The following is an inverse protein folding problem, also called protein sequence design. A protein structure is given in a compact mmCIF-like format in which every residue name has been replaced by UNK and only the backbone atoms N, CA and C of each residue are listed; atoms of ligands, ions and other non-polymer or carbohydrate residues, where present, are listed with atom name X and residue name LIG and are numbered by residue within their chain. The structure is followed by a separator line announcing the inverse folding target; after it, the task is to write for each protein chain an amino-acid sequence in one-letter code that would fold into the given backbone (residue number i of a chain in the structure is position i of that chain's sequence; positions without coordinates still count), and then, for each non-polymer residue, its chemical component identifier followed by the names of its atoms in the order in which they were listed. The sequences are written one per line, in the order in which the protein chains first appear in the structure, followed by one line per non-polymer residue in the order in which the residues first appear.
data_IF_781310141512
#
_entry.id   IF_781310141512
#
_cell.length_a   1.000
_cell.length_b   1.000
_cell.length_c   1.000
_cell.angle_alpha   90.00
_cell.angle_beta   90.00
_cell.angle_gamma   90.00
#
_symmetry.space_group_name_H-M   'P 1'
#
loop_
_entity.id
_entity.type
_entity.pdbx_description
1 polymer ?
#
# COMPACT_ATOMS: atom_id res chain seq x y z
N UNK A 1 -14.98 -29.50 -12.88
CA UNK A 1 -13.71 -29.04 -12.11
C UNK A 1 -13.48 -28.21 -12.43
N UNK A 2 -13.98 -26.77 -11.60
CA UNK A 2 -13.15 -25.17 -11.72
C UNK A 2 -11.89 -25.77 -11.16
N UNK A 3 -10.73 -25.63 -12.15
CA UNK A 3 -9.42 -24.84 -11.79
C UNK A 3 -9.48 -23.99 -10.81
N UNK A 4 -8.24 -23.96 -9.67
CA UNK A 4 -8.30 -23.64 -8.73
C UNK A 4 -7.33 -22.43 -9.01
N UNK A 5 -7.50 -21.07 -9.30
CA UNK A 5 -6.78 -20.09 -9.51
C UNK A 5 -5.59 -19.61 -8.22
N UNK A 6 -4.27 -20.42 -9.03
CA UNK A 6 -3.14 -20.75 -7.53
C UNK A 6 -2.88 -19.24 -8.30
N UNK A 7 -2.91 -18.35 -7.39
CA UNK A 7 -2.20 -17.00 -7.25
C UNK A 7 -1.20 -17.10 -6.11
N UNK A 8 0.26 -17.66 -6.62
CA UNK A 8 1.54 -17.60 -5.78
C UNK A 8 2.00 -15.96 -5.26
N UNK A 9 1.92 -15.41 -4.22
CA UNK A 9 2.91 -14.30 -3.62
C UNK A 9 1.67 -13.48 -3.70
N UNK A 10 0.55 -14.19 -3.77
CA UNK A 10 -0.38 -12.85 -3.38
C UNK A 10 -0.41 -11.89 -2.06
N UNK A 11 -0.20 -11.11 -2.01
CA UNK A 11 0.04 -10.21 -0.75
C UNK A 11 -0.77 -10.31 0.03
N UNK A 12 -0.60 -10.41 1.85
CA UNK A 12 -1.87 -9.64 2.76
C UNK A 12 -2.93 -8.74 2.01
N UNK A 13 -3.95 -8.15 2.48
CA UNK A 13 -4.30 -7.12 2.34
C UNK A 13 -4.60 -6.13 3.29
N UNK A 14 -4.16 -4.87 2.70
CA UNK A 14 -3.88 -3.42 3.74
C UNK A 14 -4.39 -3.65 4.71
N UNK A 15 -5.58 -4.06 5.36
CA UNK A 15 -6.09 -4.54 6.58
C UNK A 15 -5.30 -5.68 7.66
N UNK A 16 -5.43 -6.12 6.77
CA UNK A 16 -4.88 -7.50 7.25
C UNK A 16 -2.72 -7.73 7.52
N UNK A 17 -2.19 -6.89 6.34
CA UNK A 17 -0.65 -6.57 7.02
C UNK A 17 -1.09 -5.11 7.99
N UNK A 18 -1.80 -4.45 8.17
CA UNK A 18 -1.88 -3.86 9.18
C UNK A 18 -2.10 -3.85 10.50
N UNK A 19 -2.96 -4.61 10.57
CA UNK A 19 -3.38 -5.61 11.86
C UNK A 19 -2.26 -6.61 12.40
N UNK A 20 -1.86 -7.88 11.59
CA UNK A 20 -0.40 -8.32 11.95
C UNK A 20 0.75 -7.46 12.57
N UNK A 21 1.29 -6.34 11.59
CA UNK A 21 2.12 -5.65 12.23
C UNK A 21 1.59 -4.96 13.53
N UNK A 22 0.83 -4.18 13.73
CA UNK A 22 0.72 -3.48 15.04
C UNK A 22 1.21 -4.56 15.82
N UNK A 23 0.18 -6.12 15.91
CA UNK A 23 0.16 -6.99 16.83
C UNK A 23 2.15 -7.32 16.80
N UNK A 24 2.52 -7.63 15.82
CA UNK A 24 3.94 -7.47 15.94
C UNK A 24 4.92 -6.52 16.69
N UNK A 25 4.85 -5.43 16.45
CA UNK A 25 5.64 -4.42 17.35
C UNK A 25 4.68 -4.40 18.61
N UNK A 26 3.71 -4.85 18.84
CA UNK A 26 3.66 -4.69 20.47
C UNK A 26 2.24 -3.29 20.58
N UNK A 27 1.81 -3.13 19.81
CA UNK A 27 0.76 -2.07 19.76
C UNK A 27 -0.35 -2.35 20.45
N UNK A 28 -0.50 -2.31 21.98
CA UNK A 28 -1.34 -2.80 22.87
C UNK A 28 -1.71 -1.54 23.64
N UNK A 29 -2.56 -1.33 24.86
CA UNK A 29 -2.69 -0.22 25.75
C UNK A 29 -1.50 0.45 26.46
N UNK A 30 -1.20 -0.09 26.57
CA UNK A 30 0.47 0.28 27.67
C UNK A 30 1.10 1.00 26.44
N UNK A 31 1.47 0.78 25.30
CA UNK A 31 2.18 1.15 24.10
C UNK A 31 1.44 2.39 23.76
N UNK A 32 -0.20 2.44 23.65
CA UNK A 32 -1.12 3.54 23.75
C UNK A 32 -0.92 4.77 24.55
N UNK A 33 -1.32 4.12 25.85
CA UNK A 33 -1.16 5.37 26.83
C UNK A 33 0.46 5.97 26.99
N UNK A 34 1.54 5.24 26.54
CA UNK A 34 2.78 5.78 26.87
C UNK A 34 2.88 7.07 25.37
N UNK A 35 2.25 6.54 24.42
CA UNK A 35 1.96 7.90 23.20
C UNK A 35 1.20 8.92 23.82
N UNK A 36 -0.23 8.16 23.76
CA UNK A 36 -1.11 9.52 24.29
C UNK A 36 -0.72 10.63 25.72
N UNK A 37 0.15 10.42 26.62
CA UNK A 37 0.71 11.59 26.85
C UNK A 37 1.47 12.52 26.29
N UNK A 38 1.96 12.31 25.07
CA UNK A 38 2.70 13.13 24.69
C UNK A 38 1.94 13.32 22.94
N UNK A 39 0.36 13.29 23.08
CA UNK A 39 -0.16 13.87 22.12
C UNK A 39 -0.63 15.20 21.91
N UNK A 40 -1.09 15.90 22.82
CA UNK A 40 -1.06 17.61 23.23
C UNK A 40 0.07 18.08 23.06
N UNK A 41 1.22 17.65 23.68
CA UNK A 41 2.77 18.50 23.00
C UNK A 41 2.93 19.00 21.55
N UNK A 42 2.46 17.07 21.18
CA UNK A 42 2.53 17.36 19.80
C UNK A 42 1.95 18.00 18.57
N UNK A 43 0.67 17.97 19.29
CA UNK A 43 -0.50 18.45 18.49
C UNK A 43 -0.78 19.90 18.11
N UNK A 44 0.00 20.70 19.64
CA UNK A 44 0.26 22.58 19.58
C UNK A 44 1.40 22.45 18.58
N UNK A 45 2.42 21.59 18.84
CA UNK A 45 3.76 21.92 18.08
C UNK A 45 3.16 21.14 15.99
N UNK A 46 2.33 21.22 16.04
CA UNK A 46 1.70 20.08 14.28
C UNK A 46 2.09 21.03 13.01
N UNK A 47 1.30 22.26 13.43
CA UNK A 47 2.09 23.12 12.47
C UNK A 47 2.85 23.59 11.65
N UNK A 48 4.03 23.87 13.15
CA UNK A 48 5.25 23.80 13.05
C UNK A 48 6.35 22.47 12.50
N UNK A 49 5.66 21.46 12.72
CA UNK A 49 6.35 20.39 11.86
C UNK A 49 5.89 20.45 10.73
N UNK A 50 4.73 20.38 10.29
CA UNK A 50 4.34 20.50 8.76
C UNK A 50 5.25 21.54 8.00
N UNK A 51 5.36 22.60 8.42
CA UNK A 51 6.13 23.85 7.98
C UNK A 51 7.72 23.60 7.78
N UNK A 52 8.19 22.91 9.21
CA UNK A 52 9.91 22.73 8.90
C UNK A 52 9.92 21.59 8.43
N UNK A 53 9.22 20.42 8.36
CA UNK A 53 9.61 19.71 7.17
C UNK A 53 9.81 20.02 6.09
N UNK A 54 8.94 21.22 5.18
CA UNK A 54 8.64 21.53 3.84
C UNK A 54 9.35 22.30 3.66
N UNK A 55 10.34 23.65 4.45
CA UNK A 55 11.49 24.00 4.39
C UNK A 55 12.55 23.16 4.28
N UNK A 56 12.51 22.66 5.46
CA UNK A 56 14.12 21.25 5.20
C UNK A 56 14.09 20.38 3.69
N UNK A 57 12.40 19.73 3.38
CA UNK A 57 13.11 19.17 1.87
C UNK A 57 12.75 19.88 0.68
N UNK A 58 12.92 21.61 0.60
CA UNK A 58 13.15 22.09 0.03
C UNK A 58 14.41 22.88 -0.46
N UNK A 59 14.90 22.86 0.76
CA UNK A 59 16.36 23.13 1.13
C UNK A 59 17.53 22.14 0.77
N UNK A 60 17.30 20.93 0.63
CA UNK A 60 17.75 19.23 0.05
C UNK A 60 17.65 19.48 -1.51
N UNK A 61 18.87 19.69 -2.19
CA UNK A 61 18.57 19.86 -3.30
C UNK A 61 18.00 18.48 -4.09
N UNK A 62 17.96 17.18 -3.31
CA UNK A 62 16.98 16.37 -4.73
C UNK A 62 15.87 16.02 -4.30
N UNK A 63 16.03 16.48 -3.06
CA UNK A 63 14.51 16.50 -2.60
C UNK A 63 13.16 17.63 -3.10
N UNK A 64 14.19 18.80 -3.46
CA UNK A 64 13.78 20.18 -3.55
C UNK A 64 13.63 19.26 -5.75
N UNK A 65 14.27 19.06 -6.03
CA UNK A 65 14.23 18.30 -7.68
C UNK A 65 13.25 17.33 -7.50
N UNK A 66 12.85 16.90 -7.24
CA UNK A 66 12.02 15.33 -7.04
C UNK A 66 10.21 15.98 -6.91
N UNK A 67 10.38 16.99 -5.96
CA UNK A 67 9.45 18.26 -5.66
C UNK A 67 9.47 19.18 -7.32
N UNK A 68 9.85 19.64 -8.15
CA UNK A 68 10.02 20.44 -8.86
C UNK A 68 9.67 21.74 -8.92
N UNK A 69 10.95 21.72 -7.52
CA UNK A 69 10.79 23.17 -6.64
C UNK A 69 12.31 24.19 -6.87
N UNK A 70 13.74 23.46 -7.49
CA UNK A 70 14.66 23.82 -8.22
C UNK A 70 15.02 25.43 -8.16
N UNK A 71 14.01 25.72 -9.30
CA UNK A 71 13.58 27.07 -9.25
C UNK A 71 12.65 27.77 -8.68
N UNK A 72 11.85 27.49 -8.64
CA UNK A 72 10.66 28.28 -7.80
C UNK A 72 9.80 27.52 -7.23
N UNK A 73 9.07 27.48 -6.23
CA UNK A 73 8.13 27.06 -5.80
C UNK A 73 6.62 26.82 -6.00
N UNK A 74 6.20 26.08 -6.53
CA UNK A 74 4.58 26.33 -7.12
C UNK A 74 3.84 26.10 -5.12
N UNK A 75 3.23 27.22 -5.07
CA UNK A 75 2.57 27.48 -3.76
C UNK A 75 1.23 26.74 -3.99
N UNK A 76 0.73 26.30 -5.23
CA UNK A 76 -0.35 25.85 -5.11
C UNK A 76 -0.25 24.44 -4.86
N UNK A 77 1.01 23.61 -5.08
CA UNK A 77 1.48 22.26 -4.84
C UNK A 77 2.33 22.39 -3.31
N UNK A 78 3.14 23.18 -2.61
CA UNK A 78 3.05 23.31 -1.84
C UNK A 78 2.17 23.29 -0.48
N UNK A 79 1.01 23.80 -0.81
CA UNK A 79 -0.21 24.07 -0.02
C UNK A 79 -1.04 23.25 0.21
N UNK A 80 -1.08 21.91 -1.31
CA UNK A 80 -1.57 21.03 -1.31
C UNK A 80 -0.81 19.57 -0.57
N UNK A 81 0.21 19.79 -0.69
CA UNK A 81 1.02 18.89 0.05
C UNK A 81 1.35 18.57 1.56
N UNK A 82 1.47 20.09 2.08
CA UNK A 82 0.89 20.51 3.81
C UNK A 82 -0.34 20.18 3.98
N UNK A 83 -1.24 20.35 3.57
CA UNK A 83 -2.68 19.59 3.80
C UNK A 83 -2.53 18.15 3.50
N UNK A 84 -1.96 17.30 2.62
CA UNK A 84 -2.35 15.70 3.01
C UNK A 84 -1.17 15.76 4.02
N UNK A 85 0.08 16.45 4.17
CA UNK A 85 0.70 15.84 5.55
C UNK A 85 -0.47 16.10 6.88
N UNK A 86 -1.04 17.45 6.81
CA UNK A 86 -1.83 17.79 8.20
C UNK A 86 -2.85 16.47 8.39
N UNK A 87 -3.41 16.10 7.28
CA UNK A 87 -4.33 15.19 7.65
C UNK A 87 -3.74 13.92 8.06
N UNK A 88 -2.88 13.20 7.60
CA UNK A 88 -1.72 12.27 7.76
C UNK A 88 -1.28 12.17 9.45
N UNK A 89 -1.10 13.56 9.98
CA UNK A 89 -0.10 13.99 10.87
C UNK A 89 -1.24 13.74 12.16
N UNK A 90 -2.84 14.47 11.65
CA UNK A 90 -3.99 14.45 12.93
C UNK A 90 -4.32 12.70 13.03
N UNK A 91 -4.24 11.94 11.85
CA UNK A 91 -4.78 10.52 12.33
C UNK A 91 -3.89 10.13 12.57
N UNK A 92 -2.33 10.14 13.03
CA UNK A 92 -0.96 9.89 13.12
C UNK A 92 -1.30 10.05 14.67
N UNK A 93 -1.65 11.41 15.19
CA UNK A 93 -1.55 11.55 16.70
C UNK A 93 -2.97 10.98 17.10
N UNK A 94 -4.36 11.42 16.75
CA UNK A 94 -5.24 9.97 16.77
C UNK A 94 -5.05 8.52 17.52
N UNK A 95 -3.87 8.24 17.09
CA UNK A 95 -3.32 6.95 17.31
C UNK A 95 -4.70 6.13 16.41
N UNK A 96 -4.95 6.45 15.29
CA UNK A 96 -5.65 5.78 14.32
C UNK A 96 -5.69 4.09 13.74
N UNK A 97 -5.73 3.40 14.20
CA UNK A 97 -5.51 1.68 13.56
C UNK A 97 -6.75 1.20 13.03
N UNK A 98 -7.59 1.68 12.61
CA UNK A 98 -8.79 1.30 11.50
C UNK A 98 -8.10 1.32 9.82
N UNK A 99 -9.04 0.38 9.33
CA UNK A 99 -8.87 -0.65 8.16
C UNK A 99 -8.73 0.56 7.28
N UNK A 100 -9.50 1.56 7.00
CA UNK A 100 -9.56 3.51 6.51
C UNK A 100 -8.50 3.82 6.31
N UNK A 101 -7.38 3.83 7.47
CA UNK A 101 -6.35 4.43 7.55
C UNK A 101 -5.22 3.48 7.06
N UNK A 102 -5.15 2.17 7.15
CA UNK A 102 -4.57 1.47 6.28
C UNK A 102 -4.37 1.59 5.04
N UNK A 103 -5.68 1.56 4.03
CA UNK A 103 -6.01 1.40 2.88
C UNK A 103 -5.13 2.88 2.18
N UNK A 104 -5.60 3.45 3.55
CA UNK A 104 -5.07 5.25 3.44
C UNK A 104 -2.88 4.98 3.30
N UNK A 105 -2.69 4.46 3.87
CA UNK A 105 -1.18 4.45 3.85
C UNK A 105 -0.88 4.12 2.60
N UNK A 106 -1.45 2.63 2.42
CA UNK A 106 -1.14 1.94 0.86
C UNK A 106 -1.56 2.88 -0.42
N UNK A 107 -2.44 3.59 -0.37
CA UNK A 107 -2.12 4.11 -1.38
C UNK A 107 -1.44 5.46 -1.99
N UNK A 108 -1.53 6.38 0.08
CA UNK A 108 0.03 7.19 -0.04
C UNK A 108 1.00 6.24 -0.82
N UNK A 109 1.68 5.15 -0.53
CA UNK A 109 2.55 5.04 -0.87
C UNK A 109 2.68 4.49 -2.46
N UNK A 110 1.61 4.30 -3.13
CA UNK A 110 1.76 3.97 -4.71
C UNK A 110 1.53 5.62 -4.82
N UNK A 111 0.85 6.61 -4.51
CA UNK A 111 1.02 7.92 -4.80
C UNK A 111 2.71 8.43 -4.48
N UNK A 112 3.73 7.92 -4.03
CA UNK A 112 5.08 8.34 -3.69
C UNK A 112 5.67 7.56 -5.19
N UNK A 113 5.26 6.75 -5.36
CA UNK A 113 5.41 5.30 -6.46
C UNK A 113 5.27 6.32 -8.12
N UNK A 114 4.79 7.29 -8.21
CA UNK A 114 4.57 8.25 -9.08
C UNK A 114 2.81 7.98 -9.61
N UNK A 115 2.36 7.18 -9.24
CA UNK A 115 0.41 6.89 -9.33
C UNK A 115 -0.46 7.61 -8.18
N UNK A 116 -0.05 8.56 -8.21
CA UNK A 116 -0.80 9.78 -7.58
C UNK A 116 -1.23 11.18 -8.77
N UNK A 117 -1.67 11.65 -8.53
CA UNK A 117 -2.57 13.06 -10.12
C UNK A 117 -1.46 13.83 -9.88
N UNK A 118 -0.39 14.05 -9.93
CA UNK A 118 0.87 14.43 -10.45
C UNK A 118 1.92 14.09 -11.08
N UNK A 119 2.03 12.95 -10.65
CA UNK A 119 3.05 11.23 -11.12
C UNK A 119 4.15 11.87 -10.53
N UNK A 120 4.54 12.23 -9.29
CA UNK A 120 5.51 12.61 -8.95
C UNK A 120 6.36 11.29 -7.79
N UNK A 121 7.35 11.21 -8.80
CA UNK A 121 8.35 9.62 -8.01
C UNK A 121 9.02 10.16 -6.96
N UNK A 122 8.66 9.96 -5.79
CA UNK A 122 9.73 9.82 -4.56
C UNK A 122 10.36 8.73 -4.36
N UNK A 123 11.61 8.48 -4.64
CA UNK A 123 12.35 7.39 -4.29
C UNK A 123 12.38 6.94 -2.50
N UNK A 124 12.39 5.20 -2.34
CA UNK A 124 11.95 5.04 -1.44
C UNK A 124 12.43 5.29 0.06
N UNK A 125 13.81 5.25 -0.52
CA UNK A 125 15.19 6.72 0.28
C UNK A 125 14.47 7.66 1.39
N UNK A 126 13.97 8.75 0.64
CA UNK A 126 13.27 9.64 1.23
C UNK A 126 12.17 9.21 2.08
N UNK A 127 10.93 8.42 1.65
CA UNK A 127 10.08 8.14 2.30
C UNK A 127 10.67 7.52 3.64
N UNK A 128 11.72 6.42 3.82
CA UNK A 128 12.19 6.01 5.09
C UNK A 128 12.22 6.97 6.03
N UNK A 129 13.84 8.08 5.26
CA UNK A 129 14.01 8.64 5.60
C UNK A 129 13.49 10.05 6.22
N UNK A 130 12.05 10.49 5.70
CA UNK A 130 11.34 11.24 6.19
C UNK A 130 10.62 10.97 7.35
N UNK A 131 10.30 9.72 7.44
CA UNK A 131 9.61 8.83 9.45
C UNK A 131 10.67 9.34 10.05
N UNK A 132 11.73 8.84 9.98
CA UNK A 132 12.98 9.80 10.94
C UNK A 132 12.84 11.15 11.25
N UNK A 133 12.95 11.80 10.26
CA UNK A 133 12.53 13.29 10.37
C UNK A 133 11.88 13.63 11.46
N UNK A 134 10.26 12.89 11.40
CA UNK A 134 8.97 13.68 11.91
C UNK A 134 9.42 12.37 13.48
N UNK A 135 10.22 11.26 13.42
CA UNK A 135 10.11 10.65 14.89
C UNK A 135 11.21 11.89 15.64
N UNK A 136 12.43 12.03 14.94
CA UNK A 136 13.09 13.40 15.67
C UNK A 136 12.61 14.73 16.21
N UNK A 137 11.76 15.06 15.21
CA UNK A 137 10.77 15.96 15.60
C UNK A 137 10.25 15.98 16.86
N UNK A 138 9.67 14.65 16.56
CA UNK A 138 8.57 14.26 17.83
C UNK A 138 9.03 14.42 19.03
N UNK A 139 10.19 13.61 19.62
CA UNK A 139 11.52 13.88 20.70
C UNK A 139 12.17 15.29 20.94
N UNK A 140 12.00 15.78 19.84
CA UNK A 140 12.81 17.54 20.16
C UNK A 140 11.57 18.23 20.55
N UNK A 141 10.55 18.18 20.27
CA UNK A 141 9.45 18.79 20.84
C UNK A 141 9.29 18.46 22.32
N UNK A 142 8.74 16.98 22.51
CA UNK A 142 8.88 15.87 23.84
C UNK A 142 9.64 17.40 24.99
N UNK A 143 10.87 17.07 24.76
CA UNK A 143 12.77 17.17 25.22
C UNK A 143 12.05 18.61 25.52
N UNK A 144 11.88 19.63 24.54
CA UNK A 144 11.60 21.11 24.92
C UNK A 144 10.41 21.64 25.47
N UNK A 145 8.96 20.73 25.16
CA UNK A 145 8.07 20.90 26.37
C UNK A 145 8.55 20.19 28.55
N UNK A 146 9.59 20.14 28.36
CA UNK A 146 10.28 19.72 29.52
C UNK A 146 9.25 17.92 30.24
N UNK A 147 8.97 17.11 29.25
CA UNK A 147 8.27 15.95 29.28
C UNK A 147 9.24 15.38 30.23
N UNK A 148 9.33 14.32 31.56
CA UNK A 148 10.11 13.65 32.40
C UNK A 148 10.62 12.57 31.26
N UNK A 149 12.19 12.67 31.67
CA UNK A 149 12.92 11.39 30.92
C UNK A 149 12.61 10.34 30.20
N UNK A 150 11.96 9.43 31.27
CA UNK A 150 11.13 8.29 31.26
C UNK A 150 9.87 7.82 30.55
N UNK A 151 9.27 8.92 30.87
CA UNK A 151 8.41 9.00 30.30
C UNK A 151 7.96 9.49 29.01
N UNK A 152 9.19 10.35 28.20
CA UNK A 152 9.83 10.65 26.65
C UNK A 152 10.02 9.28 26.31
N UNK A 153 10.97 8.99 27.05
CA UNK A 153 11.63 7.40 26.17
C UNK A 153 10.67 6.46 25.68
N UNK A 154 9.79 5.93 26.99
CA UNK A 154 8.64 5.11 26.39
C UNK A 154 8.00 5.86 25.39
N UNK A 155 7.42 7.13 25.59
CA UNK A 155 6.47 8.03 24.34
C UNK A 155 7.14 7.72 22.68
N UNK A 156 8.72 8.24 22.90
CA UNK A 156 9.68 7.78 21.92
C UNK A 156 9.26 6.62 21.35
N UNK A 157 9.59 5.49 21.75
CA UNK A 157 9.40 4.21 21.23
C UNK A 157 8.20 3.83 20.92
N UNK A 158 7.21 4.60 21.90
CA UNK A 158 5.56 4.04 21.46
C UNK A 158 5.45 4.41 20.13
N UNK A 159 6.15 6.23 19.62
CA UNK A 159 5.82 6.41 18.47
C UNK A 159 6.82 5.77 17.09
N UNK A 160 8.32 5.41 17.25
CA UNK A 160 9.26 4.54 16.86
C UNK A 160 7.93 3.51 16.12
N UNK A 161 7.31 2.57 17.09
CA UNK A 161 6.87 1.39 17.01
C UNK A 161 5.71 1.76 15.96
N UNK A 162 4.72 2.71 15.92
CA UNK A 162 3.55 3.28 15.31
C UNK A 162 3.81 3.81 13.96
N UNK A 163 5.03 4.25 13.47
CA UNK A 163 5.27 5.40 12.70
C UNK A 163 6.18 4.30 11.88
N UNK A 164 6.85 3.01 12.53
CA UNK A 164 7.60 2.13 11.89
C UNK A 164 6.42 1.36 11.22
N UNK A 165 5.28 0.78 11.49
CA UNK A 165 4.03 -0.17 10.92
C UNK A 165 3.37 0.70 9.64
N UNK A 166 3.30 2.53 10.13
CA UNK A 166 3.04 3.13 8.61
C UNK A 166 3.92 3.17 7.48
N UNK A 167 5.18 3.26 7.75
CA UNK A 167 6.30 3.07 6.43
C UNK A 167 5.32 1.85 5.80
N UNK A 168 5.63 0.71 6.78
CA UNK A 168 5.78 -0.59 6.17
C UNK A 168 4.77 -0.89 5.22
N UNK A 169 3.47 -0.04 5.75
CA UNK A 169 2.11 0.05 4.46
C UNK A 169 2.39 0.96 3.27
N UNK A 170 3.08 2.40 3.26
CA UNK A 170 3.53 2.82 2.50
C UNK A 170 4.54 1.98 1.37
N UNK A 171 5.76 1.74 1.99
CA UNK A 171 6.50 0.55 1.23
C UNK A 171 5.97 -0.41 0.57
N UNK A 172 4.70 -1.41 1.18
CA UNK A 172 3.84 -2.05 0.62
C UNK A 172 3.16 -1.58 -0.78
N UNK A 173 2.77 -0.16 -0.73
CA UNK A 173 2.05 0.40 -1.38
C UNK A 173 2.71 0.81 -2.98
N UNK A 174 3.87 1.36 -2.30
CA UNK A 174 5.12 1.79 -3.00
C UNK A 174 5.79 0.63 -4.27
N UNK A 175 5.86 -0.71 -3.50
CA UNK A 175 6.80 -1.91 -4.45
C UNK A 175 5.28 -2.83 -4.89
N UNK A 176 4.03 -2.14 -4.80
CA UNK A 176 2.77 -2.63 -5.53
C UNK A 176 2.77 -2.50 -6.83
N UNK A 177 3.10 -0.89 -6.63
CA UNK A 177 2.65 0.27 -7.78
C UNK A 177 4.00 -0.02 -8.63
N UNK A 178 5.10 -0.36 -8.25
CA UNK A 178 6.73 -0.42 -9.00
C UNK A 178 6.58 -1.70 -9.86
N UNK A 179 5.80 -2.77 -8.78
CA UNK A 179 5.74 -4.08 -9.49
C UNK A 179 4.61 -4.20 -11.09
N UNK A 180 3.45 -3.26 -10.72
CA UNK A 180 2.58 -3.01 -11.44
C UNK A 180 3.35 -2.51 -12.97
N UNK A 181 4.51 -1.39 -13.00
CA UNK A 181 4.97 -1.20 -14.24
C UNK A 181 6.15 -2.08 -15.13
N UNK A 182 6.58 -3.12 -13.76
CA UNK A 182 7.78 -3.87 -14.13
C UNK A 182 7.60 -5.49 -15.33
N UNK A 183 8.24 -4.92 -16.30
CA UNK A 183 8.48 -6.19 -17.14
C UNK A 183 8.20 -5.73 -18.56
N UNK A 184 8.54 -6.78 -19.50
CA UNK A 184 9.03 -6.60 -20.88
C UNK A 184 7.74 -5.82 -21.80
N UNK A 185 6.62 -6.19 -21.68
CA UNK A 185 5.11 -5.52 -22.29
C UNK A 185 4.13 -5.11 -21.65
N UNK A 186 3.32 -4.51 -22.28
CA UNK A 186 2.39 -3.82 -21.96
C UNK A 186 0.36 -4.73 -21.78
N UNK A 187 0.16 -5.28 -20.92
CA UNK A 187 -1.14 -5.81 -21.02
C UNK A 187 -2.21 -5.03 -20.48
N UNK A 188 -3.57 -4.54 -21.21
CA UNK A 188 -4.55 -4.22 -20.95
C UNK A 188 -5.69 -4.92 -19.87
N UNK A 189 -5.70 -4.66 -18.86
CA UNK A 189 -6.99 -4.99 -17.71
C UNK A 189 -8.34 -3.98 -17.32
N UNK A 190 -8.73 -4.44 -18.52
CA UNK A 190 -10.30 -3.92 -18.64
C UNK A 190 -11.12 -4.05 -17.44
N UNK A 191 -12.34 -3.88 -16.60
CA UNK A 191 -12.53 -4.00 -15.42
C UNK A 191 -14.41 -3.16 -15.60
N UNK A 192 -15.22 -4.57 -15.36
CA UNK A 192 -16.62 -3.97 -15.38
C UNK A 192 -17.67 -3.80 -14.02
N UNK A 193 -18.67 -3.80 -14.01
CA UNK A 193 -19.66 -3.90 -13.18
C UNK A 193 -18.91 -2.91 -12.07
N UNK A 194 -19.11 -3.79 -10.65
CA UNK A 194 -18.45 -3.18 -9.64
C UNK A 194 -16.89 -2.80 -9.14
N UNK A 195 -16.42 -3.49 -10.45
CA UNK A 195 -14.54 -3.28 -9.82
C UNK A 195 -14.77 -2.23 -10.45
N UNK A 196 -15.22 -1.08 -11.67
CA UNK A 196 -15.30 -0.03 -12.03
C UNK A 196 -14.96 0.72 -11.24
N UNK A 197 -15.51 0.81 -9.78
CA UNK A 197 -16.04 1.66 -8.74
C UNK A 197 -14.78 2.02 -7.48
N UNK A 198 -13.63 0.74 -7.59
CA UNK A 198 -13.17 0.01 -7.00
C UNK A 198 -11.27 0.74 -7.35
N UNK A 199 -11.22 0.39 -9.11
CA UNK A 199 -10.36 0.89 -9.64
C UNK A 199 -10.19 2.37 -10.29
N UNK A 200 -11.76 2.91 -10.06
CA UNK A 200 -11.65 4.40 -10.24
C UNK A 200 -11.72 4.84 -11.88
N UNK A 201 -11.94 3.40 -12.84
CA UNK A 201 -11.90 3.87 -14.54
C UNK A 201 -12.51 2.59 -15.07
N UNK A 202 -11.89 2.51 -16.27
CA UNK A 202 -12.24 1.40 -17.11
C UNK A 202 -11.15 -0.09 -16.88
N UNK A 203 -10.03 0.30 -16.28
CA UNK A 203 -8.95 -0.72 -16.20
C UNK A 203 -8.09 -0.42 -15.71
N UNK A 204 -6.65 -1.01 -15.79
CA UNK A 204 -5.21 -0.21 -15.61
C UNK A 204 -4.23 -1.47 -16.75
N UNK A 205 -3.48 -0.30 -17.22
CA UNK A 205 -2.73 -1.56 -18.15
C UNK A 205 -1.42 -1.89 -16.88
N UNK A 206 -0.77 -3.25 -16.72
CA UNK A 206 0.16 -4.09 -16.43
C UNK A 206 1.09 -4.51 -17.14
N UNK A 207 2.59 -4.06 -16.58
CA UNK A 207 3.78 -4.80 -17.11
C UNK A 207 4.00 -6.44 -16.93
N UNK A 208 4.27 -6.78 -17.74
CA UNK A 208 4.53 -8.16 -17.58
C UNK A 208 5.75 -8.88 -18.21
N UNK A 209 6.17 -10.08 -17.67
CA UNK A 209 7.25 -10.52 -18.15
C UNK A 209 7.08 -11.14 -19.48
N UNK A 210 8.15 -11.86 -20.40
CA UNK A 210 7.27 -12.59 -21.74
C UNK A 210 6.47 -14.33 -21.35
N UNK A 211 7.27 -14.52 -20.15
CA UNK A 211 6.69 -16.08 -19.92
C UNK A 211 5.42 -15.63 -18.68
N UNK A 212 4.90 -14.80 -18.53
CA UNK A 212 3.88 -14.81 -17.56
C UNK A 212 2.53 -14.91 -18.25
N UNK A 213 1.89 -15.70 -17.50
CA UNK A 213 0.87 -16.24 -17.29
C UNK A 213 -0.53 -15.27 -17.28
N UNK A 214 -1.37 -15.16 -17.63
CA UNK A 214 -3.09 -14.95 -17.27
C UNK A 214 -2.65 -14.66 -15.34
N UNK A 215 -2.50 -15.79 -14.65
CA UNK A 215 -2.48 -15.95 -13.41
C UNK A 215 -1.74 -14.72 -12.74
N UNK A 216 -0.57 -14.07 -12.92
CA UNK A 216 0.49 -13.70 -12.67
C UNK A 216 -0.29 -11.99 -12.93
N UNK A 217 -0.45 -11.75 -14.21
CA UNK A 217 -1.17 -9.96 -14.87
C UNK A 217 -1.82 -10.65 -13.81
N UNK A 218 -3.09 -11.19 -13.30
CA UNK A 218 -4.23 -11.22 -12.13
C UNK A 218 -3.57 -10.72 -10.93
N UNK A 219 -2.73 -11.40 -10.55
CA UNK A 219 -1.58 -11.58 -9.00
C UNK A 219 -1.37 -9.67 -8.97
N UNK A 220 -0.64 -9.54 -10.03
CA UNK A 220 -0.85 -7.90 -10.19
C UNK A 220 -1.60 -6.98 -9.76
N UNK A 221 -2.84 -7.46 -10.77
CA UNK A 221 -4.08 -6.82 -10.51
C UNK A 221 -4.37 -6.57 -9.02
N UNK A 222 -4.42 -7.70 -8.30
CA UNK A 222 -5.06 -8.23 -7.00
C UNK A 222 -3.93 -7.42 -5.84
N UNK A 223 -2.89 -7.20 -6.05
CA UNK A 223 -1.99 -6.91 -5.23
C UNK A 223 -2.20 -4.72 -5.68
N UNK A 224 -2.67 -4.99 -6.50
CA UNK A 224 -2.77 -3.17 -6.67
C UNK A 224 -4.20 -2.52 -6.41
N UNK A 225 -5.54 -3.64 -6.42
CA UNK A 225 -6.86 -3.27 -6.29
C UNK A 225 -6.91 -4.48 -5.29
N UNK A 226 -6.36 -4.49 -3.68
CA UNK A 226 -6.93 -5.59 -2.73
C UNK A 226 -8.19 -5.52 -2.42
N UNK A 227 -9.20 -4.50 -2.61
CA UNK A 227 -10.51 -4.91 -2.46
C UNK A 227 -11.19 -5.34 -3.45
N UNK A 228 -10.65 -5.43 -4.87
CA UNK A 228 -11.45 -6.44 -6.04
C UNK A 228 -11.22 -7.67 -5.68
N UNK A 229 -10.04 -8.16 -4.85
CA UNK A 229 -10.54 -9.79 -4.42
C UNK A 229 -11.68 -10.34 -4.09
N UNK A 230 -12.11 -9.74 -3.30
CA UNK A 230 -13.47 -9.96 -2.47
C UNK A 230 -14.70 -9.97 -3.47
N UNK A 231 -14.46 -9.22 -4.56
CA UNK A 231 -15.64 -9.85 -5.34
C UNK A 231 -15.21 -10.66 -6.79
N UNK A 232 -14.20 -11.11 -6.51
CA UNK A 232 -13.51 -11.94 -7.84
C UNK A 232 -13.89 -12.98 -7.02
N UNK A 233 -12.84 -13.19 -5.92
CA UNK A 233 -12.12 -14.63 -4.79
C UNK A 233 -12.74 -14.93 -3.92
N UNK A 234 -13.02 -16.36 -3.59
CA UNK A 234 -13.45 -16.41 -2.03
C UNK A 234 -12.06 -17.36 -1.41
N UNK A 235 -11.47 -17.09 -0.37
CA UNK A 235 -10.65 -17.98 -0.08
C UNK A 235 -11.13 -19.65 0.66
N UNK A 236 -10.00 -20.17 0.34
CA UNK A 236 -9.71 -21.29 0.59
C UNK A 236 -8.71 -21.87 0.99
N UNK A 237 -9.13 -22.75 2.14
CA UNK A 237 -7.78 -23.34 3.04
C UNK A 237 -7.46 -24.72 2.50
N UNK A 238 -5.48 -24.61 1.96
CA UNK A 238 -5.70 -25.85 1.20
C UNK A 238 -4.74 -26.65 2.40
N UNK A 239 -4.16 -28.16 2.37
CA UNK A 239 -2.91 -28.78 2.79
C UNK A 239 -2.14 -29.44 2.14
N UNK A 240 -1.04 -29.40 2.03
CA UNK A 240 0.13 -29.85 1.12
C UNK A 240 1.29 -30.55 2.10
N UNK A 241 1.30 -31.96 1.68
CA UNK A 241 2.56 -32.61 2.54
C UNK A 241 3.82 -32.20 1.57
N UNK A 242 4.55 -31.62 2.00
CA UNK A 242 6.04 -31.04 2.15
C UNK A 242 6.75 -32.27 2.01
N UNK A 243 7.54 -32.36 0.31
CA UNK A 243 8.17 -33.25 0.09
C UNK A 243 9.54 -33.58 1.20
N UNK A 244 9.25 -35.03 2.05
CA UNK A 244 11.01 -35.05 2.83
C UNK A 244 10.55 -34.39 4.24
N UNK A 245 9.15 -34.06 4.71
CA UNK A 245 9.19 -33.03 5.93
C UNK A 245 8.23 -33.84 6.28
N UNK A 246 8.06 -34.00 8.18
CA UNK A 246 7.20 -34.51 8.66
C UNK A 246 5.78 -33.33 9.53
N UNK A 247 5.72 -32.14 8.29
CA UNK A 247 4.77 -31.11 8.62
C UNK A 247 4.07 -30.83 7.23
N UNK A 248 2.98 -30.57 7.66
CA UNK A 248 2.05 -30.26 6.53
C UNK A 248 2.15 -28.69 6.49
N UNK A 249 2.01 -27.93 5.22
CA UNK A 249 1.81 -26.66 4.79
C UNK A 249 0.42 -26.42 4.12
N UNK A 250 -0.06 -25.69 5.40
CA UNK A 250 -1.20 -24.95 5.22
C UNK A 250 -1.08 -23.48 4.77
N UNK A 251 -1.74 -23.53 3.67
CA UNK A 251 -2.28 -22.13 2.91
C UNK A 251 -2.94 -21.77 2.61
N UNK A 252 -3.15 -20.66 2.20
CA UNK A 252 -4.70 -19.79 1.59
C UNK A 252 -4.36 -20.03 0.25
N UNK A 253 -5.70 -20.36 -0.42
CA UNK A 253 -5.96 -20.75 -1.99
C UNK A 253 -7.22 -20.00 -2.31
N UNK A 254 -6.96 -19.43 -3.57
CA UNK A 254 -8.34 -18.62 -4.14
C UNK A 254 -8.66 -19.22 -4.72
N UNK A 255 -10.30 -19.37 -5.09
CA UNK A 255 -10.96 -20.01 -5.97
C UNK A 255 -11.97 -18.64 -6.54
N UNK A 256 -12.19 -18.38 -7.96
CA UNK A 256 -13.09 -17.83 -8.76
C UNK A 256 -14.61 -17.75 -8.02
N UNK A 257 -15.10 -16.87 -7.49
CA UNK A 257 -16.51 -16.69 -7.32
C UNK A 257 -18.00 -17.21 -8.07
N UNK A 258 -18.24 -17.80 -7.80
CA UNK A 258 -19.40 -18.35 -8.73
C UNK A 258 -20.21 -16.83 -9.90
N UNK A 259 -19.92 -17.07 -11.49
CA UNK A 259 -20.46 -16.37 -12.05
C UNK A 259 -18.96 -15.07 -12.35
N UNK A 260 -18.14 -15.46 -11.76
CA UNK A 260 -16.97 -14.71 -11.75
C UNK A 260 -16.08 -14.94 -13.58
N UNK A 261 -15.88 -14.17 -14.34
CA UNK A 261 -15.45 -14.20 -15.52
C UNK A 261 -14.48 -13.57 -16.39
N UNK A 262 -13.23 -14.27 -16.64
CA UNK A 262 -11.94 -13.61 -17.35
C UNK A 262 -12.11 -13.72 -18.61
N UNK A 263 -11.99 -12.95 -20.00
CA UNK A 263 -11.95 -13.28 -21.02
C UNK A 263 -10.29 -12.79 -21.32
N UNK A 264 -10.13 -13.09 -22.30
CA UNK A 264 -8.60 -13.11 -22.82
C UNK A 264 -9.02 -12.57 -24.29
N UNK A 265 -8.89 -11.73 -25.05
CA UNK A 265 -8.97 -11.24 -26.12
C UNK A 265 -10.52 -11.31 -26.49
N UNK A 266 -11.38 -11.15 -25.53
CA UNK A 266 -12.97 -11.26 -25.91
C UNK A 266 -13.15 -13.17 -25.49
N UNK A 267 -12.33 -13.79 -25.39
CA UNK A 267 -13.13 -15.05 -25.41
C UNK A 267 -13.01 -15.40 -23.93
N UNK A 268 -13.84 -16.30 -23.44
CA UNK A 268 -13.88 -16.28 -22.07
C UNK A 268 -12.72 -17.58 -21.81
N UNK A 269 -11.97 -17.22 -20.30
CA UNK A 269 -10.89 -18.65 -19.81
C UNK A 269 -11.68 -19.80 -19.62
N UNK A 270 -13.09 -19.84 -19.29
CA UNK A 270 -13.51 -21.06 -19.18
C UNK A 270 -13.90 -22.10 -20.24
N UNK A 271 -13.48 -21.79 -21.54
CA UNK A 271 -13.55 -22.24 -22.88
C UNK A 271 -12.13 -21.94 -23.69
N UNK A 272 -11.39 -21.72 -22.57
CA UNK A 272 -9.60 -21.94 -23.25
C UNK A 272 -9.14 -22.76 -22.53
N UNK A 273 -8.30 -23.94 -23.28
CA UNK A 273 -7.56 -24.90 -23.01
C UNK A 273 -6.73 -23.96 -21.78
N UNK A 274 -6.23 -24.08 -21.22
CA UNK A 274 -5.11 -24.17 -20.12
C UNK A 274 -5.71 -22.97 -19.03
N UNK A 275 -6.98 -22.36 -18.87
CA UNK A 275 -6.86 -21.25 -18.38
C UNK A 275 -6.02 -19.96 -17.88
N UNK A 276 -5.98 -20.09 -16.52
CA UNK A 276 -5.43 -18.96 -16.05
C UNK A 276 -3.57 -19.20 -16.34
N UNK A 277 -3.60 -20.37 -16.91
CA UNK A 277 -2.06 -20.87 -17.15
C UNK A 277 -1.93 -20.37 -18.63
N UNK A 278 -2.41 -19.91 -19.62
CA UNK A 278 -2.74 -19.28 -20.47
C UNK A 278 -1.30 -17.86 -20.48
N UNK A 279 -0.29 -18.15 -21.31
CA UNK A 279 0.95 -17.35 -21.78
C UNK A 279 0.02 -15.75 -22.60
N UNK A 280 0.90 -14.97 -21.57
CA UNK A 280 0.52 -13.66 -22.70
C UNK A 280 1.13 -13.13 -23.49
N UNK A 281 0.42 -12.30 -24.49
CA UNK A 281 1.53 -11.76 -25.54
C UNK A 281 1.34 -10.31 -25.62
N UNK A 282 2.28 -9.59 -25.76
CA UNK A 282 1.86 -8.01 -26.49
C UNK A 282 0.53 -7.91 -27.08
N UNK A 283 0.06 -6.54 -26.47
CA UNK A 283 -1.09 -6.83 -26.73
C UNK A 283 -2.44 -7.13 -26.50
N UNK A 284 -2.12 -8.09 -25.36
CA UNK A 284 -3.07 -8.75 -25.45
C UNK A 284 -4.30 -8.16 -24.10
N UNK A 285 -5.63 -8.28 -23.93
CA UNK A 285 -6.64 -7.66 -22.98
C UNK A 285 -6.94 -8.42 -22.44
N UNK A 286 -7.11 -8.57 -20.96
CA UNK A 286 -7.89 -9.33 -19.87
C UNK A 286 -9.78 -8.40 -19.87
N UNK A 287 -10.48 -8.92 -19.88
CA UNK A 287 -11.53 -8.52 -19.66
C UNK A 287 -12.28 -8.94 -18.19
N UNK A 288 -12.22 -8.47 -16.99
CA UNK A 288 -12.83 -8.71 -15.70
C UNK A 288 -14.29 -8.52 -15.62
N UNK A 289 -14.76 -9.68 -15.25
CA UNK A 289 -16.61 -9.18 -15.33
C UNK A 289 -16.55 -10.26 -13.36
N UNK A 290 -17.07 -9.15 -12.67
CA UNK A 290 -17.63 -10.20 -11.75
C UNK A 290 -18.87 -10.29 -11.51
N UNK A 291 -19.04 -11.03 -10.07
CA UNK A 291 -20.64 -11.76 -10.30
C UNK A 291 -21.59 -11.04 -10.70
N UNK A 292 -22.61 -11.38 -11.16
CA UNK A 292 -23.90 -10.25 -11.10
C UNK A 292 -24.46 -10.31 -10.14
N UNK A 293 -25.43 -9.50 -9.35
CA UNK A 293 -26.15 -9.44 -8.63
C UNK A 293 -27.56 -10.60 -8.56
#
# INVERSE_FOLDING_TARGET
MQEELRIEHLLPSPEDRWREMLRFVGWNEETRRAAARSVEILFRRGHELVVQTYEYLRSVPETAAILGWEENVDESHLEERRRFFTVWLARTLGMDTSDEFACYLFRAGKYHAGHGPRHIHTPPQYIIASIGLVQASFARFMAEAGMEAQALAAAAAAWSKYLSVQLDMMLMGYEVARESEHGDFPVQVKVFGRLRSIVGGDGITLRVDRESTVAEALRKFFNYFPQARREALQPIWRSQEKKDSLWVEVYPAYVPRPAWRVLLNGRDLAYAGGFYNNHLQEEDVLALFPPGR
#
